data_IF_583833054770
#
_entry.id   IF_583833054770
#
_cell.length_a   1.000
_cell.length_b   1.000
_cell.length_c   1.000
_cell.angle_alpha   90.00
_cell.angle_beta   90.00
_cell.angle_gamma   90.00
#
_symmetry.space_group_name_H-M   'P 1'
#
loop_
_entity.id
_entity.type
_entity.pdbx_description
1 polymer ?
#
# COMPACT_ATOMS: atom_id res chain seq x y z
N UNK A 1 -0.49 8.56 2.77
CA UNK A 1 -1.59 7.97 2.66
C UNK A 1 -2.52 9.00 3.21
N UNK A 2 -3.94 9.05 2.73
CA UNK A 2 -4.45 10.52 3.20
C UNK A 2 -6.08 10.79 4.57
N UNK A 3 -5.85 11.79 4.82
CA UNK A 3 -7.24 12.06 5.69
C UNK A 3 -8.36 11.62 5.37
N UNK A 4 -9.19 11.05 4.15
CA UNK A 4 -9.91 10.06 3.99
C UNK A 4 -9.89 8.70 4.48
N UNK A 5 -8.88 8.08 4.37
CA UNK A 5 -8.22 6.91 4.68
C UNK A 5 -8.05 6.93 6.32
N UNK A 6 -7.42 7.66 6.34
CA UNK A 6 -7.11 7.65 8.14
C UNK A 6 -8.75 7.86 9.24
N UNK A 7 -9.31 8.94 8.21
CA UNK A 7 -10.70 9.33 9.33
C UNK A 7 -11.59 7.70 8.85
N UNK A 8 -11.91 7.05 7.49
CA UNK A 8 -12.45 5.50 7.20
C UNK A 8 -12.00 4.31 8.36
N UNK A 9 -10.51 4.54 8.29
CA UNK A 9 -10.09 3.64 9.70
C UNK A 9 -10.27 3.90 10.68
N UNK A 10 -10.30 4.67 11.22
CA UNK A 10 -10.84 4.91 12.35
C UNK A 10 -12.43 5.13 12.87
N UNK A 11 -13.42 5.07 11.89
CA UNK A 11 -14.73 5.38 12.28
C UNK A 11 -15.01 5.06 10.97
N UNK A 12 -15.09 3.99 10.26
CA UNK A 12 -15.65 3.84 8.87
C UNK A 12 -17.43 4.02 9.07
N UNK A 13 -18.10 4.23 9.74
CA UNK A 13 -19.74 4.14 9.68
C UNK A 13 -19.92 5.92 9.61
N UNK A 14 -18.53 6.45 9.73
CA UNK A 14 -18.91 8.07 9.59
C UNK A 14 -18.89 8.54 8.25
N UNK A 15 -20.03 9.64 7.86
CA UNK A 15 -19.98 10.24 6.93
C UNK A 15 -19.19 11.90 6.88
N UNK A 16 -18.60 11.91 5.93
CA UNK A 16 -17.76 12.98 6.07
C UNK A 16 -17.38 13.48 4.44
N UNK A 17 -17.07 14.79 4.17
CA UNK A 17 -17.03 15.27 2.84
C UNK A 17 -15.13 15.98 3.19
N UNK A 18 -14.44 15.76 1.84
CA UNK A 18 -12.93 16.51 2.03
C UNK A 18 -13.58 17.11 0.69
N UNK A 19 -13.05 18.51 0.82
CA UNK A 19 -13.17 19.83 -0.34
C UNK A 19 -11.56 20.35 -0.39
N UNK A 20 -11.29 20.53 -1.38
CA UNK A 20 -9.60 21.01 -2.12
C UNK A 20 -10.05 22.35 -1.99
N UNK A 21 -9.78 23.30 -1.47
CA UNK A 21 -9.73 25.13 -1.87
C UNK A 21 -8.75 25.04 -2.27
N UNK A 22 -8.86 25.47 -3.58
CA UNK A 22 -7.71 25.77 -4.44
C UNK A 22 -7.53 27.10 -4.42
N UNK A 23 -6.34 27.61 -3.68
CA UNK A 23 -5.80 28.92 -3.13
C UNK A 23 -4.35 29.00 -3.80
N UNK A 24 -3.78 27.60 -3.95
CA UNK A 24 -1.86 27.23 -4.44
C UNK A 24 -2.42 26.20 -5.14
N UNK A 25 -1.26 25.89 -5.60
CA UNK A 25 -1.12 24.53 -6.49
C UNK A 25 -1.28 23.26 -5.43
N UNK A 26 -1.13 23.29 -3.98
CA UNK A 26 -1.08 22.46 -3.16
C UNK A 26 -2.57 22.59 -2.94
N UNK A 27 -3.33 23.32 -2.70
CA UNK A 27 -4.62 23.57 -2.11
C UNK A 27 -4.73 23.38 -0.34
N UNK A 28 -5.84 23.85 -0.01
CA UNK A 28 -5.92 23.66 1.63
C UNK A 28 -7.10 22.49 2.10
N UNK A 29 -6.95 21.49 2.44
CA UNK A 29 -8.09 20.64 2.52
C UNK A 29 -9.08 20.93 3.82
N UNK A 30 -10.00 20.83 3.55
CA UNK A 30 -11.36 21.35 4.28
C UNK A 30 -12.36 20.06 4.72
N UNK A 31 -11.96 19.50 5.73
CA UNK A 31 -12.92 18.20 6.48
C UNK A 31 -14.10 19.38 6.53
N UNK A 32 -15.45 18.41 6.35
CA UNK A 32 -16.78 18.58 6.25
C UNK A 32 -17.35 17.49 7.01
N UNK A 33 -18.11 17.17 8.36
CA UNK A 33 -18.66 16.30 8.42
C UNK A 33 -20.02 16.60 8.17
N UNK A 34 -20.71 15.35 7.42
CA UNK A 34 -22.18 15.24 6.77
C UNK A 34 -23.03 14.88 7.85
N UNK A 35 -22.96 14.33 9.11
CA UNK A 35 -23.52 14.15 10.37
C UNK A 35 -23.52 14.67 11.34
N UNK A 36 -24.15 14.79 12.16
CA UNK A 36 -23.82 15.19 13.86
C UNK A 36 -23.87 14.30 14.74
N UNK A 37 -22.39 14.51 15.31
CA UNK A 37 -21.62 13.43 15.58
C UNK A 37 -20.97 14.03 16.84
N UNK A 38 -21.15 13.95 17.92
CA UNK A 38 -20.58 14.61 19.44
C UNK A 38 -18.70 13.84 19.21
N UNK A 39 -18.12 12.60 18.91
CA UNK A 39 -16.43 12.22 19.23
C UNK A 39 -16.31 11.66 17.96
N UNK A 40 -15.92 12.75 17.07
CA UNK A 40 -15.15 13.45 16.38
C UNK A 40 -13.74 12.69 16.74
N UNK A 41 -13.28 12.42 15.73
CA UNK A 41 -11.41 11.94 15.89
C UNK A 41 -10.70 13.19 16.46
N UNK A 42 -9.80 13.51 16.64
CA UNK A 42 -8.96 14.64 16.71
C UNK A 42 -8.02 14.61 15.82
N UNK A 43 -7.21 15.73 15.75
CA UNK A 43 -6.33 16.56 14.69
C UNK A 43 -5.43 15.18 14.87
N UNK A 44 -4.61 15.04 15.98
CA UNK A 44 -3.74 13.55 16.53
C UNK A 44 -4.04 12.64 16.16
N UNK A 45 -5.37 12.22 16.11
CA UNK A 45 -5.33 10.70 16.10
C UNK A 45 -5.85 10.17 15.18
N UNK A 46 -5.72 11.26 13.91
CA UNK A 46 -5.85 11.68 12.90
C UNK A 46 -4.45 11.12 12.05
N UNK A 47 -3.86 12.40 12.58
CA UNK A 47 -2.45 12.04 12.09
C UNK A 47 -1.70 11.00 12.38
N UNK A 48 -1.69 10.48 13.81
CA UNK A 48 -1.14 9.40 14.04
C UNK A 48 -1.29 8.33 13.11
N UNK A 49 -2.99 8.37 12.88
CA UNK A 49 -2.94 7.16 11.97
C UNK A 49 -3.09 7.56 10.24
N UNK A 50 -2.43 8.38 9.82
CA UNK A 50 -1.78 8.57 8.94
C UNK A 50 -0.73 7.80 9.12
N UNK A 51 0.52 8.15 9.48
CA UNK A 51 1.76 7.99 10.35
C UNK A 51 1.97 6.08 10.25
N UNK A 52 0.41 5.61 11.03
CA UNK A 52 0.68 3.81 10.89
C UNK A 52 0.40 3.52 9.69
N UNK A 53 -0.72 4.22 8.57
CA UNK A 53 -1.02 3.68 7.65
C UNK A 53 0.48 3.65 6.42
N UNK A 54 0.82 4.96 6.46
CA UNK A 54 2.26 5.25 5.86
C UNK A 54 3.51 4.31 6.12
N UNK A 55 3.56 3.75 7.54
CA UNK A 55 4.69 3.18 7.34
C UNK A 55 3.98 1.24 6.95
N UNK A 56 2.92 1.21 7.12
CA UNK A 56 2.43 0.01 6.86
C UNK A 56 2.81 0.01 5.63
N UNK A 57 2.25 1.21 4.77
CA UNK A 57 2.31 1.18 3.25
C UNK A 57 4.31 0.46 2.90
N UNK A 58 4.64 1.26 3.34
CA UNK A 58 6.22 1.53 3.42
C UNK A 58 6.60 0.31 3.56
N UNK A 59 6.92 -0.34 4.66
CA UNK A 59 6.66 -2.08 5.12
C UNK A 59 6.24 -2.83 4.33
N UNK A 60 5.62 -2.32 3.55
CA UNK A 60 5.35 -3.61 2.50
C UNK A 60 5.95 -3.54 0.86
N UNK A 61 6.63 -2.14 0.37
CA UNK A 61 7.56 -1.60 -0.47
C UNK A 61 8.12 -2.78 -1.22
N UNK A 62 8.52 -3.85 -0.53
CA UNK A 62 9.07 -5.29 -1.39
C UNK A 62 8.07 -6.04 -1.95
N UNK A 63 7.53 -5.94 -1.44
CA UNK A 63 5.92 -7.07 -1.75
C UNK A 63 6.04 -6.77 -3.22
N UNK A 64 5.35 -5.24 -3.29
CA UNK A 64 5.08 -4.10 -4.21
C UNK A 64 6.06 -4.39 -5.30
N UNK A 65 7.47 -4.07 -5.04
CA UNK A 65 8.10 -4.51 -6.09
C UNK A 65 8.98 -5.93 -6.35
N UNK A 66 8.67 -6.60 -5.89
CA UNK A 66 8.82 -8.57 -6.18
C UNK A 66 7.81 -8.69 -6.99
N UNK A 67 5.90 -8.18 -6.96
CA UNK A 67 5.11 -8.43 -7.25
C UNK A 67 5.47 -8.26 -9.16
N UNK A 68 6.06 -6.57 -9.35
CA UNK A 68 6.29 -6.02 -10.43
C UNK A 68 7.52 -6.98 -11.27
N UNK A 69 8.34 -7.13 -10.94
CA UNK A 69 9.83 -8.05 -11.28
C UNK A 69 9.25 -9.82 -11.20
N UNK A 70 8.49 -9.98 -10.72
CA UNK A 70 8.04 -11.83 -10.99
C UNK A 70 8.03 -12.02 -12.57
N UNK A 71 8.32 -12.75 -12.80
CA UNK A 71 7.53 -13.19 -14.44
C UNK A 71 6.52 -13.62 -14.21
N UNK A 72 5.63 -14.05 -15.35
CA UNK A 72 4.12 -14.15 -15.48
C UNK A 72 3.55 -15.64 -14.52
N UNK A 73 2.84 -15.94 -14.06
CA UNK A 73 2.59 -17.36 -13.53
C UNK A 73 2.78 -18.55 -14.53
N UNK A 74 2.14 -18.30 -16.15
CA UNK A 74 3.35 -19.16 -16.99
C UNK A 74 4.11 -19.27 -17.31
N UNK A 75 4.63 -18.66 -16.81
CA UNK A 75 6.51 -18.61 -16.91
C UNK A 75 7.06 -18.63 -16.33
N UNK A 76 6.57 -18.64 -14.81
CA UNK A 76 7.01 -19.27 -13.82
C UNK A 76 6.87 -21.22 -13.62
N UNK A 77 5.73 -21.20 -14.37
CA UNK A 77 5.05 -22.84 -14.40
C UNK A 77 6.12 -23.58 -15.09
N UNK A 78 6.39 -22.54 -16.34
CA UNK A 78 7.31 -23.82 -17.47
C UNK A 78 8.52 -23.77 -16.98
N UNK A 79 9.09 -22.63 -16.61
CA UNK A 79 10.56 -22.79 -15.52
C UNK A 79 10.74 -23.64 -14.97
N UNK A 80 9.91 -23.99 -14.11
CA UNK A 80 9.78 -25.22 -12.90
C UNK A 80 9.65 -26.73 -13.93
N UNK A 81 9.07 -26.51 -14.76
CA UNK A 81 8.72 -27.78 -15.26
C UNK A 81 10.27 -28.87 -16.36
N UNK A 82 10.88 -27.24 -16.75
CA UNK A 82 12.17 -27.78 -17.34
C UNK A 82 12.96 -27.42 -16.92
N UNK A 83 12.98 -27.29 -15.56
CA UNK A 83 14.36 -27.14 -14.31
C UNK A 83 14.34 -28.58 -13.96
N UNK A 84 12.53 -29.07 -13.87
CA UNK A 84 12.78 -30.35 -13.22
C UNK A 84 12.93 -31.87 -14.21
N UNK A 85 12.63 -31.47 -15.41
CA UNK A 85 13.48 -32.27 -17.02
C UNK A 85 14.81 -32.56 -17.54
N UNK A 86 15.56 -30.70 -16.80
CA UNK A 86 16.69 -30.44 -17.31
C UNK A 86 17.71 -30.81 -16.10
N UNK A 87 17.61 -30.44 -14.84
CA UNK A 87 18.21 -30.72 -13.35
C UNK A 87 18.96 -29.17 -13.49
N UNK A 88 17.79 -28.07 -13.84
CA UNK A 88 18.51 -26.73 -13.60
C UNK A 88 18.01 -26.19 -12.65
N UNK A 89 18.00 -25.05 -12.54
CA UNK A 89 17.50 -24.04 -10.98
C UNK A 89 17.08 -22.62 -11.66
N UNK A 90 16.78 -22.37 -12.99
CA UNK A 90 16.53 -21.27 -13.50
C UNK A 90 15.22 -20.49 -12.77
N UNK A 91 13.85 -20.99 -12.47
CA UNK A 91 13.04 -20.42 -11.46
C UNK A 91 13.66 -20.00 -10.38
N UNK A 92 14.37 -20.96 -9.58
CA UNK A 92 14.91 -20.61 -7.96
C UNK A 92 15.99 -19.40 -7.75
N UNK A 93 16.73 -19.49 -9.12
CA UNK A 93 17.98 -18.38 -9.22
C UNK A 93 16.85 -17.34 -9.40
N UNK A 94 15.88 -17.03 -10.48
CA UNK A 94 15.37 -15.74 -10.77
C UNK A 94 14.44 -15.71 -9.28
N UNK A 95 13.54 -16.28 -8.93
CA UNK A 95 13.15 -15.97 -7.46
C UNK A 95 14.45 -15.01 -6.34
N UNK A 96 15.55 -16.07 -5.83
CA UNK A 96 16.67 -16.07 -5.77
C UNK A 96 17.01 -14.24 -5.92
N UNK A 97 17.35 -13.71 -7.01
CA UNK A 97 17.70 -12.45 -7.53
C UNK A 97 16.83 -11.33 -6.98
N UNK A 98 15.24 -11.30 -7.66
CA UNK A 98 14.05 -10.64 -7.16
C UNK A 98 13.92 -10.73 -5.99
N UNK A 99 14.57 -11.87 -5.01
CA UNK A 99 14.19 -11.64 -3.48
C UNK A 99 15.40 -10.77 -2.86
N UNK A 100 16.64 -11.11 -3.68
CA UNK A 100 17.59 -10.14 -3.25
C UNK A 100 18.30 -8.84 -3.49
N UNK A 101 17.22 -8.73 -4.49
CA UNK A 101 17.32 -6.95 -4.91
C UNK A 101 16.10 -6.14 -3.85
N UNK A 102 15.28 -7.13 -3.61
CA UNK A 102 14.07 -6.64 -2.94
C UNK A 102 14.03 -6.89 -1.68
N UNK A 103 14.40 -7.12 -0.37
CA UNK A 103 15.18 -7.67 0.52
C UNK A 103 13.20 -7.39 1.11
N UNK A 104 13.15 -8.25 2.40
CA UNK A 104 12.18 -8.41 3.40
C UNK A 104 12.99 -7.26 4.03
N UNK A 105 12.52 -5.70 4.59
CA UNK A 105 12.81 -4.87 5.81
C UNK A 105 12.30 -5.12 7.09
#
# INVERSE_FOLDING_TARGET
MDIATAIHNLKPEYEFGIEYVVEDINGTLTLTWLQDIEDKPTDEEIDAKIIELQADWDNQEYVRERIKKYPSIEEQLDMQYWDSVNGTTTWADKIAEIKSAHPKT
#
